data_IF_521024290986
#
_entry.id   IF_521024290986
#
_cell.length_a   1.000
_cell.length_b   1.000
_cell.length_c   1.000
_cell.angle_alpha   90.00
_cell.angle_beta   90.00
_cell.angle_gamma   90.00
#
_symmetry.space_group_name_H-M   'P 1'
#
loop_
_entity.id
_entity.type
_entity.pdbx_description
1 polymer ?
#
# COMPACT_ATOMS: atom_id res chain seq x y z
N UNK A 1 9.87 1.97 0.68
CA UNK A 1 10.06 1.46 2.12
C UNK A 1 10.97 1.48 2.68
N UNK A 2 11.01 2.47 3.81
CA UNK A 2 11.32 2.88 4.72
C UNK A 2 12.64 2.12 5.82
N UNK A 3 11.67 1.21 6.72
CA UNK A 3 12.33 0.15 7.38
C UNK A 3 11.50 -0.99 7.79
N UNK A 4 12.22 -1.57 8.22
CA UNK A 4 12.09 -3.59 8.44
C UNK A 4 12.16 -3.19 10.11
N UNK A 5 10.88 -3.90 10.47
CA UNK A 5 11.06 -4.73 12.20
C UNK A 5 10.66 -6.01 12.35
N UNK A 6 10.92 -6.43 13.46
CA UNK A 6 11.04 -7.40 14.26
C UNK A 6 9.72 -7.79 14.51
N UNK A 7 8.49 -7.25 14.70
CA UNK A 7 6.63 -7.48 14.96
C UNK A 7 6.14 -6.43 13.95
N UNK A 8 4.87 -6.96 13.79
CA UNK A 8 4.15 -5.60 13.63
C UNK A 8 3.83 -4.56 14.20
N UNK A 9 4.56 -4.67 15.75
CA UNK A 9 3.79 -3.57 16.65
C UNK A 9 4.79 -2.58 16.72
N UNK A 10 6.03 -2.69 16.55
CA UNK A 10 6.99 -2.02 16.20
C UNK A 10 7.16 -1.20 15.22
N UNK A 11 6.14 -1.73 13.96
CA UNK A 11 6.39 -1.24 12.63
C UNK A 11 5.18 -0.15 12.77
N UNK A 12 4.01 -0.25 13.88
CA UNK A 12 2.75 0.32 13.41
C UNK A 12 3.45 1.50 14.94
N UNK A 13 4.26 1.34 15.73
CA UNK A 13 4.60 2.32 16.39
C UNK A 13 5.25 3.60 16.26
N UNK A 14 6.51 2.70 15.02
CA UNK A 14 6.81 3.88 14.15
C UNK A 14 6.35 4.44 13.06
N UNK A 15 5.25 3.41 12.55
CA UNK A 15 3.95 4.70 11.69
C UNK A 15 3.36 5.31 12.26
N UNK A 16 3.02 5.11 13.37
CA UNK A 16 2.00 5.95 14.26
C UNK A 16 3.03 7.36 14.47
N UNK A 17 4.49 7.26 14.91
CA UNK A 17 5.50 8.54 15.26
C UNK A 17 5.26 9.46 13.92
N UNK A 18 5.52 8.87 12.60
CA UNK A 18 5.85 9.42 11.39
C UNK A 18 4.28 10.38 10.77
N UNK A 19 2.99 9.60 11.03
CA UNK A 19 1.87 10.05 10.91
C UNK A 19 1.22 10.73 11.91
N UNK A 20 1.64 11.36 13.41
CA UNK A 20 1.98 12.51 13.89
C UNK A 20 2.60 13.54 13.50
N UNK A 21 4.06 14.03 12.97
CA UNK A 21 4.37 14.72 12.01
C UNK A 21 4.12 14.87 10.58
N UNK A 22 3.00 13.98 10.45
CA UNK A 22 2.68 14.50 8.65
C UNK A 22 3.04 13.67 7.39
N UNK A 23 3.49 12.46 8.24
CA UNK A 23 3.96 11.59 7.00
C UNK A 23 3.29 10.30 7.04
N UNK A 24 2.84 10.77 5.40
CA UNK A 24 1.43 9.57 4.95
C UNK A 24 2.81 7.83 5.03
N UNK A 25 2.32 6.83 5.87
CA UNK A 25 3.16 5.99 6.07
C UNK A 25 1.52 4.66 6.11
N UNK A 26 2.10 3.31 5.48
CA UNK A 26 1.99 2.37 5.08
C UNK A 26 2.74 1.21 6.21
N UNK A 27 1.86 0.31 6.62
CA UNK A 27 2.51 -1.49 7.11
C UNK A 27 2.14 -2.55 6.73
N UNK A 28 3.08 -3.22 5.95
CA UNK A 28 2.44 -4.36 5.50
C UNK A 28 3.30 -5.56 6.22
N UNK A 29 2.65 -6.49 6.35
CA UNK A 29 2.88 -7.90 7.11
C UNK A 29 3.90 -8.53 6.00
N UNK A 30 5.31 -9.19 6.67
CA UNK A 30 6.10 -9.74 5.43
C UNK A 30 5.65 -10.95 5.52
N UNK A 31 4.90 -11.74 6.23
CA UNK A 31 5.23 -13.10 6.96
C UNK A 31 4.47 -14.24 5.84
N UNK A 32 4.22 -13.50 4.44
CA UNK A 32 3.87 -14.48 3.38
C UNK A 32 4.93 -14.30 2.79
N UNK A 33 6.17 -13.58 2.57
CA UNK A 33 6.71 -14.24 1.67
C UNK A 33 7.59 -15.45 2.17
N UNK A 34 7.30 -16.77 2.21
CA UNK A 34 7.92 -18.18 2.01
C UNK A 34 7.88 -19.07 2.60
N UNK A 35 7.37 -20.82 2.13
CA UNK A 35 7.89 -21.37 3.16
C UNK A 35 9.33 -22.22 3.44
N UNK A 36 10.82 -21.88 2.65
CA UNK A 36 11.75 -22.14 1.90
C UNK A 36 12.87 -21.13 2.55
N UNK A 37 12.74 -20.05 2.92
CA UNK A 37 13.58 -19.29 3.19
C UNK A 37 13.79 -18.90 4.93
N UNK A 38 14.04 -20.26 5.78
CA UNK A 38 14.21 -20.72 7.25
C UNK A 38 15.60 -20.00 7.80
N UNK A 39 16.35 -18.80 6.96
CA UNK A 39 17.18 -17.86 7.24
C UNK A 39 17.23 -16.48 7.48
N UNK A 40 15.71 -15.87 6.87
CA UNK A 40 15.08 -14.50 7.08
C UNK A 40 14.23 -14.14 8.02
N UNK A 41 14.02 -15.11 9.23
CA UNK A 41 13.57 -15.09 10.45
C UNK A 41 13.04 -13.76 11.43
N UNK A 42 13.90 -12.92 10.60
CA UNK A 42 14.34 -11.76 12.00
C UNK A 42 13.12 -10.79 11.81
N UNK A 43 12.49 -10.34 10.71
CA UNK A 43 11.92 -9.07 10.03
C UNK A 43 10.10 -9.92 9.65
N UNK A 44 9.46 -9.07 10.11
CA UNK A 44 8.11 -9.42 9.85
C UNK A 44 7.15 -8.31 9.37
N UNK A 45 7.73 -7.40 9.38
CA UNK A 45 6.88 -6.31 9.21
C UNK A 45 8.05 -4.98 8.01
N UNK A 46 7.42 -4.60 7.71
CA UNK A 46 8.01 -3.52 6.74
C UNK A 46 7.11 -1.89 7.05
N UNK A 47 8.09 -0.94 6.88
CA UNK A 47 7.46 0.04 7.06
C UNK A 47 7.73 1.02 5.68
N UNK A 48 6.34 1.40 4.94
CA UNK A 48 6.41 2.37 3.79
C UNK A 48 6.24 3.87 3.97
N UNK A 49 7.15 4.39 3.51
CA UNK A 49 6.42 6.08 3.05
C UNK A 49 5.18 6.06 1.88
N UNK A 50 4.14 6.84 1.94
CA UNK A 50 3.30 6.42 0.80
C UNK A 50 3.93 7.23 -0.57
N UNK A 51 4.26 8.52 0.23
CA UNK A 51 4.47 9.74 -0.72
C UNK A 51 6.29 9.91 -0.72
N UNK A 52 6.75 9.48 -2.14
CA UNK A 52 8.11 9.84 -2.46
C UNK A 52 8.82 10.85 -2.01
N UNK A 53 8.09 12.29 -1.71
CA UNK A 53 8.56 13.76 -1.40
C UNK A 53 8.57 13.32 0.10
N UNK A 54 8.43 12.33 0.58
CA UNK A 54 8.12 12.65 2.27
C UNK A 54 9.59 11.60 2.43
N UNK A 55 10.07 11.03 1.89
CA UNK A 55 11.10 10.15 2.22
C UNK A 55 12.06 10.24 2.59
N UNK A 56 13.01 10.99 2.48
CA UNK A 56 13.87 11.60 3.41
C UNK A 56 13.26 12.38 4.56
N UNK A 57 12.28 13.32 4.79
CA UNK A 57 11.93 13.37 6.21
C UNK A 57 12.04 12.27 7.00
N UNK A 58 11.21 11.30 6.32
CA UNK A 58 10.56 10.12 7.49
C UNK A 58 12.14 9.19 7.62
N UNK A 59 13.34 9.18 6.60
CA UNK A 59 14.28 8.94 7.22
C UNK A 59 14.78 9.82 8.71
N UNK A 60 14.89 10.81 8.11
CA UNK A 60 15.42 11.83 9.20
C UNK A 60 14.94 11.85 10.16
N UNK A 61 13.38 11.46 10.54
CA UNK A 61 12.62 11.49 11.64
C UNK A 61 13.30 10.24 12.31
N UNK A 62 13.58 8.92 11.17
CA UNK A 62 13.80 7.98 12.66
C UNK A 62 14.88 8.11 12.81
N UNK A 63 16.03 8.34 12.17
CA UNK A 63 17.43 8.90 12.75
C UNK A 63 17.79 9.98 14.36
N UNK A 64 16.74 11.17 13.95
CA UNK A 64 16.32 11.77 14.60
C UNK A 64 15.15 12.62 14.91
N UNK A 65 14.53 12.05 16.24
CA UNK A 65 13.11 12.86 16.67
C UNK A 65 12.61 13.84 16.44
N UNK A 66 14.02 14.76 16.16
CA UNK A 66 13.84 16.51 16.38
C UNK A 66 13.82 16.55 14.77
N UNK A 67 14.14 15.65 13.82
CA UNK A 67 14.27 16.35 11.95
C UNK A 67 12.70 17.50 11.63
N UNK A 68 13.02 18.17 11.06
CA UNK A 68 11.92 19.34 10.83
C UNK A 68 11.92 19.29 9.43
N UNK A 69 10.20 18.75 9.48
CA UNK A 69 9.47 18.33 7.97
C UNK A 69 9.17 18.84 7.22
N UNK A 70 9.30 19.20 6.10
CA UNK A 70 9.60 19.78 4.73
C UNK A 70 8.39 20.57 4.46
N UNK A 71 7.39 19.22 4.51
CA UNK A 71 6.03 19.09 4.33
C UNK A 71 5.14 18.54 4.52
N UNK A 72 4.29 18.61 6.01
CA UNK A 72 4.05 18.41 6.74
C UNK A 72 2.53 18.03 6.20
N UNK A 73 2.04 16.39 6.43
CA UNK A 73 0.89 16.29 5.64
C UNK A 73 -0.36 17.04 6.96
N UNK A 74 -1.63 17.54 6.93
CA UNK A 74 -2.83 17.55 8.09
C UNK A 74 -3.37 16.37 8.93
N UNK A 75 -3.73 16.30 9.87
CA UNK A 75 -4.68 15.08 9.78
C UNK A 75 -5.51 14.85 8.44
N UNK A 76 -6.62 15.81 8.56
CA UNK A 76 -7.59 15.72 7.27
C UNK A 76 -6.83 15.45 6.04
N UNK A 77 -5.90 15.78 5.48
CA UNK A 77 -5.14 15.06 4.20
C UNK A 77 -4.52 13.64 4.62
N UNK A 78 -4.79 13.80 5.24
CA UNK A 78 -3.98 12.39 6.01
C UNK A 78 -5.47 11.12 5.49
N UNK A 79 -6.45 11.68 6.25
CA UNK A 79 -7.30 10.82 6.07
C UNK A 79 -8.31 10.77 5.41
N UNK A 80 -8.23 12.15 4.27
CA UNK A 80 -8.87 12.34 2.80
C UNK A 80 -7.99 11.42 1.99
N UNK A 81 -6.27 10.99 1.88
CA UNK A 81 -5.94 10.22 1.05
C UNK A 81 -6.54 8.77 1.51
N UNK A 82 -6.44 8.40 3.03
CA UNK A 82 -7.00 7.46 2.79
C UNK A 82 -8.46 6.89 2.87
N UNK A 83 -9.12 7.37 2.50
CA UNK A 83 -10.71 7.48 1.99
C UNK A 83 -10.75 7.45 0.09
N UNK A 84 -10.53 8.46 -0.37
CA UNK A 84 -9.87 8.61 -1.81
C UNK A 84 -9.14 7.40 -2.38
N UNK A 85 -8.74 6.73 -1.56
CA UNK A 85 -7.65 5.69 -2.14
C UNK A 85 -8.46 4.45 -2.80
N UNK A 86 -9.21 4.78 -1.38
CA UNK A 86 -10.58 3.56 -1.91
C UNK A 86 -11.81 3.27 -2.66
N UNK A 87 -11.81 4.91 -2.68
CA UNK A 87 -12.74 4.90 -3.58
C UNK A 87 -12.01 4.72 -4.97
N UNK A 88 -10.87 5.32 -5.41
CA UNK A 88 -10.62 5.59 -6.85
C UNK A 88 -10.23 4.05 -6.84
N UNK A 89 -9.68 2.92 -6.51
CA UNK A 89 -9.41 1.86 -6.09
C UNK A 89 -10.43 1.10 -6.86
N UNK A 90 -11.38 0.79 -5.56
CA UNK A 90 -12.78 0.46 -6.34
C UNK A 90 -13.70 0.93 -7.60
N UNK A 91 -13.35 1.96 -8.23
CA UNK A 91 -13.65 2.65 -9.55
C UNK A 91 -13.41 1.77 -10.75
N UNK A 92 -11.52 1.58 -10.62
CA UNK A 92 -10.42 0.88 -10.83
C UNK A 92 -11.31 -0.67 -11.47
N UNK A 93 -11.62 -1.18 -10.62
CA UNK A 93 -11.54 -2.57 -9.97
C UNK A 93 -12.95 -2.52 -11.27
N UNK A 94 -14.03 -2.16 -10.87
CA UNK A 94 -15.34 -2.09 -11.59
C UNK A 94 -15.04 -1.89 -12.81
N UNK A 95 -14.24 -0.84 -13.04
CA UNK A 95 -13.91 -0.39 -14.87
C UNK A 95 -13.57 -1.62 -15.08
N UNK A 96 -12.10 -2.62 -15.07
CA UNK A 96 -11.71 -3.72 -15.20
C UNK A 96 -12.68 -4.91 -15.41
N UNK A 97 -13.60 -4.83 -14.00
CA UNK A 97 -14.57 -5.98 -13.98
C UNK A 97 -15.29 -5.81 -15.31
N UNK A 98 -16.10 -4.71 -15.70
CA UNK A 98 -17.14 -4.57 -16.77
C UNK A 98 -16.00 -4.86 -18.48
N UNK A 99 -15.03 -4.62 -18.61
CA UNK A 99 -14.26 -4.61 -19.68
C UNK A 99 -13.82 -6.56 -19.85
N UNK A 100 -13.69 -7.14 -19.04
CA UNK A 100 -13.21 -8.67 -18.66
C UNK A 100 -14.61 -9.07 -19.27
N UNK A 101 -16.10 -9.03 -18.39
CA UNK A 101 -17.28 -9.20 -18.80
C UNK A 101 -17.75 -9.26 -20.18
N UNK A 102 -17.62 -7.60 -20.68
CA UNK A 102 -17.98 -8.36 -21.80
C UNK A 102 -17.15 -8.81 -22.98
N UNK A 103 -15.65 -8.95 -22.66
CA UNK A 103 -14.92 -9.70 -23.19
C UNK A 103 -15.15 -10.77 -23.40
N UNK A 104 -15.40 -11.51 -22.84
CA UNK A 104 -16.41 -12.99 -22.29
C UNK A 104 -17.28 -13.06 -22.79
N UNK A 105 -18.25 -12.40 -22.87
CA UNK A 105 -19.72 -11.97 -23.56
C UNK A 105 -19.32 -12.02 -24.62
N UNK A 106 -18.48 -11.00 -25.91
CA UNK A 106 -17.92 -11.34 -26.82
C UNK A 106 -17.63 -13.11 -27.37
N UNK A 107 -17.01 -13.29 -26.31
CA UNK A 107 -16.10 -14.66 -26.78
C UNK A 107 -17.34 -16.10 -26.77
N UNK A 108 -17.94 -15.73 -25.34
CA UNK A 108 -19.56 -16.91 -25.49
C UNK A 108 -20.13 -16.74 -27.30
N UNK A 109 -20.10 -15.55 -27.59
CA UNK A 109 -21.05 -14.87 -28.48
C UNK A 109 -20.59 -15.85 -29.61
N UNK A 110 -19.18 -15.47 -29.96
CA UNK A 110 -18.42 -15.90 -30.85
C UNK A 110 -18.16 -17.43 -30.98
N UNK A 111 -18.30 -18.35 -29.97
CA UNK A 111 -18.31 -19.68 -29.67
C UNK A 111 -19.72 -20.45 -30.06
N UNK A 112 -20.50 -19.86 -29.73
CA UNK A 112 -21.99 -19.98 -30.54
C UNK A 112 -22.20 -19.88 -31.52
N UNK A 113 -21.52 -18.85 -31.93
CA UNK A 113 -21.95 -18.58 -33.86
C UNK A 113 -20.93 -19.45 -34.67
N UNK A 114 -20.39 -20.21 -34.17
CA UNK A 114 -19.37 -21.11 -34.59
C UNK A 114 -19.71 -22.74 -34.59
N UNK A 115 -20.43 -22.72 -33.01
CA UNK A 115 -20.42 -24.50 -32.80
C UNK A 115 -22.19 -24.51 -33.43
N UNK A 116 -23.02 -23.94 -33.92
CA UNK A 116 -23.95 -23.86 -34.47
C UNK A 116 -24.91 -23.82 -35.82
N UNK A 117 -23.82 -24.45 -36.73
CA UNK A 117 -23.40 -25.05 -38.04
C UNK A 117 -23.71 -26.25 -38.23
#
# INVERSE_FOLDING_TARGET
>A
MVAKYRSHAEAAERAAFLQVHGIATHVSDMTSMRPSLAHQGQFRAGLWVVLEAQYEDALGLLEDPDHDVSNPLSVDQLQHMETQGMVDARQALLKWLLLVAAGLGAVALLVVSLGGG
#
